data_IF_816830997109
#
_entry.id   IF_816830997109
#
_cell.length_a   1.000
_cell.length_b   1.000
_cell.length_c   1.000
_cell.angle_alpha   90.00
_cell.angle_beta   90.00
_cell.angle_gamma   90.00
#
_symmetry.space_group_name_H-M   'P 1'
#
loop_
_entity.id
_entity.type
_entity.pdbx_description
1 polymer ?
#
# COMPACT_ATOMS: atom_id res chain seq x y z
N UNK A 1 20.29 -9.33 16.20
CA UNK A 1 20.07 -9.10 14.80
C UNK A 1 18.98 -9.84 14.86
N UNK A 2 17.99 -9.10 13.38
CA UNK A 2 17.16 -9.48 12.16
C UNK A 2 17.72 -10.79 11.72
N UNK A 3 16.94 -11.91 11.73
CA UNK A 3 17.66 -13.37 10.55
C UNK A 3 16.82 -12.79 9.15
N UNK A 4 18.43 -12.49 8.57
CA UNK A 4 17.90 -12.18 6.76
C UNK A 4 16.70 -13.57 6.50
N UNK A 5 16.09 -12.97 6.06
CA UNK A 5 15.25 -13.51 5.53
C UNK A 5 15.95 -14.40 4.22
N UNK A 6 15.89 -15.46 4.02
CA UNK A 6 16.29 -16.34 3.03
C UNK A 6 15.66 -16.73 1.74
N UNK A 7 15.94 -16.01 0.31
CA UNK A 7 15.23 -16.53 -1.02
C UNK A 7 13.78 -17.44 -0.56
N UNK A 8 14.02 -18.79 -0.44
CA UNK A 8 13.70 -19.90 -0.24
C UNK A 8 12.29 -19.68 0.93
N UNK A 9 12.59 -18.94 1.88
CA UNK A 9 11.63 -18.43 2.74
C UNK A 9 10.37 -17.27 2.18
N UNK A 10 11.17 -16.72 2.10
CA UNK A 10 10.28 -15.44 1.00
C UNK A 10 9.69 -15.69 0.08
N UNK A 11 9.58 -16.56 -0.98
CA UNK A 11 9.02 -17.20 -1.53
C UNK A 11 7.90 -18.03 -1.52
N UNK A 12 8.24 -19.10 -0.51
CA UNK A 12 7.47 -20.35 0.35
C UNK A 12 6.01 -19.13 1.42
N UNK A 13 6.11 -17.80 1.07
CA UNK A 13 5.33 -16.71 1.87
C UNK A 13 4.13 -16.19 0.56
N UNK A 14 4.88 -15.86 -0.59
CA UNK A 14 3.82 -15.39 -1.93
C UNK A 14 2.91 -16.35 -2.54
N UNK A 15 1.85 -16.16 -2.26
CA UNK A 15 0.75 -16.96 -2.71
C UNK A 15 0.06 -16.50 -4.07
N UNK A 16 -0.38 -16.65 -4.88
CA UNK A 16 -1.30 -16.24 -5.97
C UNK A 16 -2.88 -16.56 -5.38
N UNK A 17 -3.67 -15.54 -5.99
CA UNK A 17 -5.47 -15.84 -5.22
C UNK A 17 -5.96 -17.15 -5.17
N UNK A 18 -5.09 -17.78 -6.47
CA UNK A 18 -6.12 -19.32 -6.72
C UNK A 18 -5.56 -20.24 -5.94
N UNK A 19 -4.64 -19.84 -4.64
CA UNK A 19 -4.00 -21.17 -3.74
C UNK A 19 -4.56 -20.40 -2.40
N UNK A 20 -5.26 -19.53 -2.55
CA UNK A 20 -6.39 -19.22 -1.03
C UNK A 20 -6.31 -20.08 -0.22
N UNK A 21 -6.38 -20.48 0.84
CA UNK A 21 -6.89 -20.60 2.21
C UNK A 21 -8.16 -19.97 3.08
N UNK A 22 -9.33 -20.37 2.50
CA UNK A 22 -10.47 -18.77 3.44
C UNK A 22 -10.89 -19.65 4.82
N UNK A 23 -9.74 -20.66 5.66
CA UNK A 23 -10.11 -21.18 6.66
C UNK A 23 -9.66 -20.94 7.79
N UNK A 24 -8.64 -19.49 7.60
CA UNK A 24 -8.05 -18.43 9.02
C UNK A 24 -8.95 -17.03 8.50
N UNK A 25 -9.03 -16.37 9.29
CA UNK A 25 -9.25 -14.63 9.28
C UNK A 25 -7.78 -14.21 9.00
N UNK A 26 -7.61 -13.43 8.06
CA UNK A 26 -6.21 -12.14 7.76
C UNK A 26 -6.16 -11.08 7.43
N UNK A 27 -5.50 -10.45 7.30
CA UNK A 27 -5.38 -9.13 6.63
C UNK A 27 -3.83 -9.88 5.44
N UNK A 28 -4.08 -9.37 4.17
CA UNK A 28 -2.93 -9.69 3.55
C UNK A 28 -2.09 -8.23 2.76
N UNK A 29 -1.09 -7.71 2.28
CA UNK A 29 -0.78 -6.58 1.62
C UNK A 29 -0.67 -7.74 -0.13
N UNK A 30 -1.08 -6.70 -0.85
CA UNK A 30 -1.27 -7.72 -2.18
C UNK A 30 -0.92 -6.65 -3.41
N UNK A 31 -0.28 -7.47 -4.40
CA UNK A 31 -0.15 -6.84 -5.18
C UNK A 31 -0.78 -7.66 -6.86
N UNK A 32 -0.87 -6.65 -7.72
CA UNK A 32 -1.22 -7.12 -8.81
C UNK A 32 0.32 -6.78 -9.79
N UNK A 33 0.48 -7.99 -10.64
CA UNK A 33 1.47 -7.99 -11.43
C UNK A 33 0.75 -7.97 -12.73
N UNK A 34 1.56 -7.40 -14.15
CA UNK A 34 1.30 -7.23 -15.24
C UNK A 34 2.12 -8.36 -16.30
N UNK A 35 1.84 -8.49 -17.42
CA UNK A 35 1.67 -9.77 -18.48
C UNK A 35 3.96 -9.54 -18.02
N UNK A 36 4.55 -8.46 -18.01
CA UNK A 36 6.16 -8.70 -17.67
C UNK A 36 6.52 -8.88 -16.02
N UNK A 37 5.52 -9.49 -15.08
CA UNK A 37 5.73 -9.75 -13.81
C UNK A 37 5.84 -8.17 -13.02
N UNK A 38 6.03 -7.45 -13.76
CA UNK A 38 6.17 -6.43 -12.68
C UNK A 38 4.86 -5.34 -12.17
N UNK A 39 4.89 -5.25 -10.55
CA UNK A 39 4.09 -4.78 -9.71
C UNK A 39 3.28 -3.67 -9.86
N UNK A 40 1.81 -3.48 -10.32
CA UNK A 40 1.24 -2.17 -10.36
C UNK A 40 0.28 -1.60 -9.97
N UNK A 41 -0.12 -2.18 -8.94
CA UNK A 41 -1.40 -1.98 -8.23
C UNK A 41 -1.19 -2.79 -7.17
N UNK A 42 -1.28 -2.35 -5.92
CA UNK A 42 -1.59 -2.79 -4.40
C UNK A 42 -2.86 -2.47 -3.65
N UNK A 43 -3.54 -3.03 -3.04
CA UNK A 43 -4.50 -2.82 -1.91
C UNK A 43 -4.04 -4.12 -0.67
N UNK A 44 -5.01 -4.35 0.21
CA UNK A 44 -5.59 -5.02 0.90
C UNK A 44 -6.14 -6.46 0.79
N UNK A 45 -6.12 -7.41 0.79
CA UNK A 45 -6.88 -8.62 1.18
C UNK A 45 -7.43 -8.89 2.40
N UNK A 46 -8.30 -9.22 2.36
CA UNK A 46 -9.08 -9.19 3.44
C UNK A 46 -10.01 -10.83 3.83
N UNK A 47 -9.49 -11.76 4.76
CA UNK A 47 -10.72 -13.08 4.82
C UNK A 47 -10.87 -12.77 6.36
N UNK A 48 -12.74 -12.77 6.04
CA UNK A 48 -13.43 -12.93 7.30
C UNK A 48 -14.45 -13.78 7.26
N UNK A 49 -15.12 -14.92 8.05
CA UNK A 49 -15.89 -15.90 8.14
C UNK A 49 -16.06 -16.55 6.48
N UNK A 50 -14.38 -17.05 6.40
CA UNK A 50 -14.66 -17.23 5.11
C UNK A 50 -14.85 -16.49 3.62
N UNK A 51 -15.27 -15.19 4.22
CA UNK A 51 -15.32 -14.51 2.70
C UNK A 51 -14.06 -13.74 2.56
N UNK A 52 -13.72 -13.29 1.02
CA UNK A 52 -12.56 -12.39 0.97
C UNK A 52 -13.34 -11.11 0.25
N UNK A 53 -12.44 -10.17 0.86
CA UNK A 53 -12.87 -8.79 0.38
C UNK A 53 -11.47 -7.50 -0.16
N UNK A 54 -11.47 -7.64 -1.25
CA UNK A 54 -10.49 -6.62 -1.67
C UNK A 54 -10.53 -4.90 -1.00
N UNK A 55 -9.79 -5.01 -0.86
CA UNK A 55 -9.93 -3.33 -0.49
C UNK A 55 -8.60 -2.17 -1.17
N UNK A 56 -8.87 -1.76 -1.87
CA UNK A 56 -7.85 -0.56 -2.67
C UNK A 56 -8.40 0.50 -3.21
N UNK A 57 -7.29 1.30 -3.34
CA UNK A 57 -7.20 2.48 -4.32
C UNK A 57 -7.20 3.07 -5.76
N UNK A 58 -7.94 3.20 -6.45
CA UNK A 58 -7.33 3.27 -8.02
C UNK A 58 -7.92 4.30 -8.51
N UNK A 59 -8.18 5.74 -7.55
CA UNK A 59 -8.78 6.77 -7.78
C UNK A 59 -9.81 6.73 -7.64
N UNK A 60 -10.73 5.36 -6.63
CA UNK A 60 -11.69 5.49 -5.83
C UNK A 60 -11.28 4.55 -5.01
N UNK A 61 -12.02 4.79 -3.86
CA UNK A 61 -12.19 3.83 -2.76
C UNK A 61 -12.90 2.50 -2.54
N UNK A 62 -12.57 1.24 -2.88
CA UNK A 62 -13.25 0.11 -3.20
C UNK A 62 -12.81 -1.03 -1.68
N UNK A 63 -14.14 -1.40 -1.76
CA UNK A 63 -14.20 -2.85 -0.60
C UNK A 63 -14.76 -3.65 -1.82
N UNK A 64 -14.79 -4.97 -2.26
CA UNK A 64 -15.68 -5.75 -3.34
C UNK A 64 -15.31 -6.99 -3.05
N UNK A 65 -16.27 -7.40 -3.42
CA UNK A 65 -15.91 -9.19 -3.62
C UNK A 65 -15.51 -9.72 -4.90
N UNK A 66 -14.71 -8.75 -5.75
CA UNK A 66 -14.24 -8.96 -6.47
C UNK A 66 -12.49 -8.72 -7.20
N UNK A 67 -12.04 -9.81 -6.89
CA UNK A 67 -10.71 -9.95 -6.82
C UNK A 67 -10.05 -11.07 -8.07
N UNK A 68 -9.24 -9.70 -8.74
CA UNK A 68 -8.18 -10.10 -9.33
C UNK A 68 -7.63 -11.54 -9.80
N UNK A 69 -7.25 -11.98 -10.84
CA UNK A 69 -6.74 -13.29 -11.00
C UNK A 69 -5.38 -13.29 -10.94
N UNK A 70 -4.91 -12.57 -10.95
CA UNK A 70 -3.01 -11.87 -11.33
C UNK A 70 -2.85 -11.10 -10.00
N UNK A 71 -3.67 -11.42 -8.74
CA UNK A 71 -3.51 -10.56 -7.76
C UNK A 71 -2.39 -11.95 -6.80
N UNK A 72 -1.34 -11.13 -6.49
CA UNK A 72 -0.55 -12.20 -5.25
C UNK A 72 -0.49 -11.50 -4.17
N UNK A 73 -0.60 -12.42 -2.89
CA UNK A 73 -0.47 -11.61 -1.54
C UNK A 73 0.23 -12.34 -0.77
N UNK A 74 0.66 -11.88 0.53
CA UNK A 74 1.61 -12.62 1.89
C UNK A 74 0.80 -11.29 2.82
N UNK A 75 0.17 -12.83 3.93
CA UNK A 75 -0.71 -12.23 4.74
C UNK A 75 0.28 -11.55 6.07
N UNK A 76 -0.31 -10.46 6.49
CA UNK A 76 0.81 -9.66 7.29
C UNK A 76 0.72 -10.34 8.65
N UNK A 77 1.80 -10.05 9.35
CA UNK A 77 1.60 -10.70 10.85
C UNK A 77 1.45 -9.94 11.92
N UNK A 78 1.29 -8.62 11.41
CA UNK A 78 1.45 -7.52 12.33
C UNK A 78 -0.81 -7.27 12.93
N UNK A 79 -0.99 -8.06 12.30
CA UNK A 79 -3.01 -7.88 12.48
C UNK A 79 -3.08 -9.31 13.21
N UNK A 80 -3.24 -9.82 14.17
CA UNK A 80 -4.03 -10.87 14.49
C UNK A 80 -5.42 -11.11 14.13
N UNK A 81 -5.77 -12.59 13.99
CA UNK A 81 -6.77 -12.86 13.46
C UNK A 81 -7.86 -12.10 14.27
N UNK A 82 -7.73 -12.27 15.79
CA UNK A 82 -8.79 -11.44 16.39
C UNK A 82 -9.29 -10.42 16.70
N UNK A 83 -8.13 -9.51 15.66
CA UNK A 83 -8.63 -8.03 15.17
C UNK A 83 -9.48 -8.19 13.72
N UNK A 84 -9.05 -8.79 12.80
CA UNK A 84 -9.61 -8.88 11.82
C UNK A 84 -11.03 -8.12 11.25
N UNK A 85 -11.87 -8.87 11.98
CA UNK A 85 -13.48 -8.23 12.38
C UNK A 85 -13.50 -6.77 12.18
N UNK A 86 -12.68 -6.33 13.51
CA UNK A 86 -12.27 -4.91 13.70
C UNK A 86 -11.35 -3.88 12.58
N UNK A 87 -11.05 -4.58 11.49
CA UNK A 87 -9.93 -4.42 10.45
C UNK A 87 -10.74 -4.44 9.38
N UNK A 88 -11.87 -5.00 8.77
CA UNK A 88 -12.83 -5.09 8.17
C UNK A 88 -14.05 -3.58 8.38
N UNK A 89 -14.76 -3.66 9.56
CA UNK A 89 -15.08 -2.71 9.69
C UNK A 89 -14.72 -1.67 9.82
N UNK A 90 -13.44 -0.98 10.23
CA UNK A 90 -12.72 -0.09 9.89
C UNK A 90 -12.55 0.11 7.82
N UNK A 91 -12.10 -0.68 6.93
CA UNK A 91 -12.53 -0.58 5.60
C UNK A 91 -13.41 -0.42 5.27
N UNK A 92 -14.43 -0.96 5.38
CA UNK A 92 -16.02 -0.95 5.55
C UNK A 92 -16.23 0.94 5.74
N UNK A 93 -15.80 1.38 6.69
CA UNK A 93 -16.35 2.45 6.76
C UNK A 93 -15.30 3.87 5.93
N UNK A 94 -14.22 3.64 5.69
CA UNK A 94 -13.35 4.04 4.98
C UNK A 94 -13.57 4.35 3.41
N UNK A 95 -14.56 3.24 2.97
CA UNK A 95 -15.11 2.89 1.77
C UNK A 95 -16.16 3.68 1.60
N UNK A 96 -17.00 4.04 2.30
CA UNK A 96 -17.91 4.82 2.77
C UNK A 96 -17.43 6.26 2.41
N UNK A 97 -16.46 6.60 2.88
CA UNK A 97 -16.81 7.93 3.71
C UNK A 97 -15.31 8.63 3.29
N UNK A 98 -13.92 7.44 2.71
CA UNK A 98 -13.11 8.25 1.94
C UNK A 98 -12.87 8.93 0.65
N UNK A 99 -12.40 10.30 0.27
CA UNK A 99 -12.54 10.62 -1.27
C UNK A 99 -11.28 10.98 -1.09
N UNK A 100 -10.25 10.19 -1.26
CA UNK A 100 -8.56 10.41 -1.59
C UNK A 100 -8.67 11.36 -3.30
N UNK A 101 -7.55 11.37 -3.22
CA UNK A 101 -6.97 12.40 -4.72
C UNK A 101 -6.19 11.56 -4.88
N UNK A 102 -6.09 11.18 -6.42
CA UNK A 102 -4.85 10.34 -6.67
C UNK A 102 -3.35 11.54 -6.42
N UNK A 103 -2.22 10.77 -6.36
CA UNK A 103 -1.27 11.73 -6.35
C UNK A 103 -0.02 11.05 -5.40
N UNK A 104 1.27 11.24 -5.65
CA UNK A 104 2.43 10.88 -4.93
C UNK A 104 2.68 11.51 -3.79
N UNK A 105 1.67 11.78 -2.58
CA UNK A 105 2.41 12.72 -1.67
C UNK A 105 1.98 11.65 -0.21
N UNK A 106 2.78 12.32 0.75
CA UNK A 106 3.54 11.19 1.67
C UNK A 106 3.73 12.05 3.01
N UNK A 107 2.70 12.41 3.54
CA UNK A 107 2.56 13.18 4.88
C UNK A 107 2.57 13.02 6.15
N UNK A 108 3.34 11.57 6.09
CA UNK A 108 2.86 11.00 7.64
C UNK A 108 1.47 10.95 7.81
N UNK A 109 0.52 11.38 7.03
CA UNK A 109 -1.01 11.27 7.44
C UNK A 109 -1.71 9.47 7.31
N UNK A 110 -2.59 9.70 8.24
CA UNK A 110 -3.34 8.35 8.37
C UNK A 110 -4.85 8.20 8.34
N UNK A 111 -5.51 6.99 7.83
CA UNK A 111 -6.81 6.98 8.47
C UNK A 111 -7.18 6.59 9.91
N UNK A 112 -7.61 7.46 10.75
CA UNK A 112 -7.83 7.04 11.87
C UNK A 112 -9.45 6.06 12.31
N UNK A 113 -9.06 5.16 13.20
CA UNK A 113 -10.54 4.75 13.28
C UNK A 113 -11.08 5.46 14.17
N UNK A 114 -11.19 6.49 15.30
CA UNK A 114 -12.16 7.32 15.90
C UNK A 114 -12.71 8.24 15.37
N UNK A 115 -14.47 8.25 15.32
CA UNK A 115 -15.07 8.18 14.86
C UNK A 115 -15.29 9.82 14.40
N UNK A 116 -14.78 11.07 14.69
CA UNK A 116 -14.97 12.55 14.05
C UNK A 116 -14.16 13.16 12.94
N UNK A 117 -12.72 12.33 12.50
CA UNK A 117 -12.00 12.91 11.28
C UNK A 117 -10.97 12.02 11.26
N UNK A 118 -10.96 11.16 10.20
CA UNK A 118 -10.53 10.09 9.35
C UNK A 118 -8.69 10.22 9.35
N UNK A 119 -8.35 11.36 8.22
CA UNK A 119 -7.31 11.79 8.20
C UNK A 119 -6.99 13.08 9.10
N UNK A 120 -5.58 12.46 9.70
CA UNK A 120 -4.64 12.96 10.79
C UNK A 120 -3.62 13.06 10.04
N UNK A 121 -2.84 14.43 10.34
CA UNK A 121 -2.00 15.01 10.32
C UNK A 121 -1.37 15.24 8.82
N UNK A 122 -2.72 15.44 8.09
CA UNK A 122 -2.88 15.84 6.29
C UNK A 122 -4.29 17.00 6.76
N UNK A 123 -4.03 18.61 5.59
CA UNK A 123 -5.45 19.11 5.16
C UNK A 123 -5.93 18.89 3.87
N UNK A 124 -5.26 17.86 3.22
CA UNK A 124 -5.90 17.34 1.96
C UNK A 124 -5.21 15.86 1.93
N UNK A 125 -6.18 15.03 1.77
CA UNK A 125 -6.14 13.48 0.82
C UNK A 125 -5.56 13.12 0.00
N UNK A 126 -4.77 13.45 -0.35
CA UNK A 126 -3.88 13.04 -1.63
C UNK A 126 -2.55 11.69 -1.45
N UNK A 127 -2.69 10.91 -2.46
CA UNK A 127 -2.51 9.56 -2.03
C UNK A 127 -2.16 8.39 -3.29
N UNK A 128 -1.31 7.19 -3.05
CA UNK A 128 -1.34 6.47 -4.77
C UNK A 128 -2.12 5.01 -3.75
N UNK A 129 -2.79 4.36 -4.59
CA UNK A 129 -2.63 2.96 -4.28
C UNK A 129 -1.82 2.40 -2.76
N UNK A 130 -0.62 3.02 -3.02
CA UNK A 130 0.44 2.17 -2.12
C UNK A 130 0.37 3.35 -0.53
N UNK A 131 0.10 4.64 -1.18
CA UNK A 131 -0.01 5.42 0.55
C UNK A 131 -1.04 5.16 0.89
N UNK A 132 -2.38 4.92 -0.12
CA UNK A 132 -3.60 4.79 0.80
C UNK A 132 -3.60 3.37 1.89
N UNK A 133 -3.10 2.50 1.42
CA UNK A 133 -2.58 0.89 1.54
C UNK A 133 -2.12 1.29 3.32
N UNK A 134 -0.83 2.06 3.28
CA UNK A 134 -0.02 2.31 3.90
C UNK A 134 -0.92 3.41 5.09
N UNK A 135 -1.67 4.04 4.81
CA UNK A 135 -2.63 5.28 5.45
C UNK A 135 -3.42 4.38 6.73
N UNK A 136 -4.18 3.30 5.54
CA UNK A 136 -4.96 2.24 6.18
C UNK A 136 -4.15 1.42 7.45
N UNK A 137 -2.99 1.00 7.11
CA UNK A 137 -2.59 0.49 7.91
C UNK A 137 -2.01 1.15 9.45
N UNK A 138 -1.39 1.98 8.94
CA UNK A 138 -0.95 3.31 9.90
C UNK A 138 -1.78 3.54 11.18
N UNK A 139 -3.20 3.54 10.40
CA UNK A 139 -4.30 3.83 11.13
C UNK A 139 -5.12 3.35 12.45
N UNK A 140 -5.03 1.96 11.99
CA UNK A 140 -5.21 0.75 12.88
C UNK A 140 -4.43 0.34 13.72
N UNK A 141 -3.03 0.25 12.95
CA UNK A 141 -2.08 0.14 13.96
C UNK A 141 -1.18 1.23 15.44
N UNK A 142 -0.78 0.23 16.22
CA UNK A 142 -0.51 1.41 17.34
C UNK A 142 0.97 2.20 16.89
N UNK A 143 1.30 1.83 15.89
CA UNK A 143 2.94 2.62 15.33
C UNK A 143 2.51 2.80 14.10
N UNK A 144 3.26 3.80 12.95
CA UNK A 144 3.55 3.76 11.71
C UNK A 144 3.90 3.01 10.91
N UNK A 145 3.00 2.45 10.52
CA UNK A 145 3.21 1.05 9.33
C UNK A 145 4.59 0.80 8.77
N UNK A 146 5.10 1.95 8.00
CA UNK A 146 6.27 2.41 7.07
C UNK A 146 7.23 3.71 7.93
N UNK A 147 8.24 3.56 7.93
CA UNK A 147 8.86 4.70 7.75
C UNK A 147 9.09 5.44 6.60
N UNK A 148 8.09 6.53 6.30
CA UNK A 148 8.25 6.96 4.91
C UNK A 148 9.33 7.93 4.53
N UNK A 149 9.63 8.99 5.64
CA UNK A 149 10.90 9.53 5.47
C UNK A 149 12.12 8.93 5.38
N UNK A 150 12.09 7.24 5.04
CA UNK A 150 13.31 7.33 4.11
C UNK A 150 13.13 7.02 3.08
N UNK A 151 12.49 7.38 2.34
CA UNK A 151 11.54 7.73 0.91
C UNK A 151 11.82 9.27 0.85
N UNK A 152 12.84 9.96 -0.36
CA UNK A 152 12.60 10.94 -0.70
C UNK A 152 12.36 11.46 -2.26
N UNK A 153 12.60 12.91 -2.27
CA UNK A 153 11.95 13.03 -3.73
C UNK A 153 12.31 13.00 -4.95
N UNK A 154 14.26 11.79 -4.31
CA UNK A 154 15.11 11.38 -5.65
C UNK A 154 14.21 10.18 -6.41
N UNK A 155 13.32 9.49 -5.63
CA UNK A 155 12.64 8.13 -5.96
C UNK A 155 11.68 9.00 -7.02
N UNK A 156 10.94 10.03 -7.04
CA UNK A 156 10.57 10.78 -8.24
C UNK A 156 10.89 10.42 -9.81
N UNK A 157 12.20 9.95 -9.37
CA UNK A 157 13.46 9.97 -10.76
C UNK A 157 13.13 8.83 -11.62
N UNK A 158 12.40 7.84 -10.79
CA UNK A 158 11.78 6.33 -11.94
C UNK A 158 10.59 6.64 -12.60
N UNK A 159 9.86 7.48 -12.31
CA UNK A 159 8.80 8.69 -13.12
C UNK A 159 9.31 8.79 -14.47
N UNK A 160 10.36 9.33 -14.77
CA UNK A 160 11.22 9.19 -16.45
C UNK A 160 10.13 10.63 -16.41
N UNK A 161 9.76 10.11 -18.32
CA UNK A 161 9.23 11.38 -18.98
C UNK A 161 7.94 11.96 -18.47
N UNK A 162 7.03 10.96 -17.49
CA UNK A 162 5.51 10.82 -16.97
C UNK A 162 5.90 11.89 -15.47
N UNK A 163 7.27 12.58 -14.91
CA UNK A 163 7.28 13.11 -13.99
C UNK A 163 6.83 14.61 -13.72
N UNK A 164 7.03 15.79 -15.14
CA UNK A 164 6.48 16.70 -15.92
C UNK A 164 4.74 17.02 -15.56
N UNK A 165 3.89 16.25 -16.36
CA UNK A 165 2.82 15.38 -16.47
C UNK A 165 2.27 15.38 -15.19
N UNK A 166 2.75 14.32 -13.55
CA UNK A 166 2.41 14.63 -12.74
C UNK A 166 2.59 16.11 -12.53
N UNK A 167 3.61 16.65 -11.73
CA UNK A 167 3.89 18.14 -11.27
C UNK A 167 2.99 19.14 -12.43
N UNK A 168 2.25 18.74 -13.63
CA UNK A 168 0.85 19.86 -13.63
C UNK A 168 -0.15 19.42 -13.65
N UNK A 169 -0.42 18.16 -12.84
CA UNK A 169 -1.61 17.66 -12.33
C UNK A 169 -1.83 17.96 -10.80
N UNK A 170 -0.45 18.08 -10.01
CA UNK A 170 -0.40 18.40 -9.17
C UNK A 170 -1.08 19.79 -9.04
N UNK A 171 -0.24 20.78 -9.91
CA UNK A 171 -0.78 22.25 -10.16
C UNK A 171 -2.24 22.21 -10.31
N UNK A 172 -2.68 21.69 -11.14
CA UNK A 172 -4.42 21.64 -11.43
C UNK A 172 -5.30 21.06 -10.10
N UNK A 173 -4.89 20.23 -9.38
CA UNK A 173 -5.12 20.12 -8.10
C UNK A 173 -5.28 21.04 -6.87
N UNK A 174 -4.06 21.84 -6.93
CA UNK A 174 -3.86 22.75 -6.13
C UNK A 174 -4.87 23.85 -6.79
N UNK A 175 -4.57 24.62 -7.89
CA UNK A 175 -5.44 25.15 -8.66
C UNK A 175 -7.07 25.07 -7.78
N UNK A 176 -7.60 23.89 -8.24
CA UNK A 176 -9.09 23.45 -8.18
C UNK A 176 -9.39 23.49 -6.20
N UNK A 177 -8.42 23.10 -5.54
CA UNK A 177 -8.81 22.82 -4.40
C UNK A 177 -8.14 23.99 -3.90
N UNK A 178 -7.85 25.10 -4.07
CA UNK A 178 -7.54 26.58 -3.21
C UNK A 178 -6.32 26.45 -2.57
N UNK A 179 -5.66 24.57 -2.88
CA UNK A 179 -4.67 24.73 -1.97
C UNK A 179 -2.78 25.58 -2.76
N UNK A 180 -2.25 26.06 -1.59
CA UNK A 180 -0.85 26.87 -2.18
C UNK A 180 -0.27 25.55 -2.84
N UNK A 181 0.76 26.02 -4.43
CA UNK A 181 1.33 24.76 -5.11
C UNK A 181 2.37 25.07 -4.43
N UNK A 182 3.41 26.15 -3.48
CA UNK A 182 4.85 25.65 -2.93
C UNK A 182 3.89 24.45 -1.34
N UNK A 183 3.18 24.49 -1.11
CA UNK A 183 2.53 23.45 -0.40
C UNK A 183 2.89 21.90 -0.49
N UNK A 184 1.87 21.93 -1.57
CA UNK A 184 1.92 21.01 -2.61
C UNK A 184 3.14 20.31 -3.42
N UNK A 185 3.97 20.95 -3.30
CA UNK A 185 5.28 20.97 -3.80
C UNK A 185 6.46 20.97 -3.28
N UNK A 186 5.97 20.53 -1.91
CA UNK A 186 7.11 20.52 -0.83
C UNK A 186 7.85 19.25 -1.12
N UNK A 187 9.07 19.08 -1.06
CA UNK A 187 10.19 18.04 -1.76
C UNK A 187 9.80 17.66 -0.46
N UNK A 188 9.63 17.55 0.46
CA UNK A 188 9.86 16.83 2.26
C UNK A 188 8.68 15.37 1.47
N UNK A 189 7.40 15.99 1.26
CA UNK A 189 6.14 15.20 1.61
C UNK A 189 6.13 14.40 -0.22
N UNK A 190 6.53 14.62 -1.50
CA UNK A 190 6.74 14.46 -2.62
C UNK A 190 7.36 12.91 -2.66
N UNK A 191 7.50 11.76 -2.38
CA UNK A 191 8.30 10.52 -2.81
C UNK A 191 7.16 9.94 -3.61
N UNK A 192 7.98 8.45 -3.83
CA UNK A 192 7.68 7.43 -4.54
C UNK A 192 7.97 6.08 -4.06
N UNK A 193 6.66 5.73 -3.38
CA UNK A 193 6.95 4.62 -3.14
C UNK A 193 5.87 3.18 -3.75
N UNK A 194 6.74 2.43 -4.65
CA UNK A 194 6.35 0.91 -5.54
C UNK A 194 5.15 0.01 -4.96
N UNK A 195 4.54 -0.11 -5.26
CA UNK A 195 3.79 -1.88 -5.27
C UNK A 195 5.02 -2.90 -4.71
N UNK A 196 5.69 -2.90 -5.34
CA UNK A 196 6.64 -4.26 -4.96
C UNK A 196 7.71 -3.80 -3.60
N UNK A 197 7.43 -2.79 -3.16
CA UNK A 197 8.12 -2.30 -1.87
C UNK A 197 7.16 -2.40 -0.84
N UNK A 198 5.81 -1.91 -0.73
CA UNK A 198 4.60 -2.39 -0.28
C UNK A 198 4.60 -3.37 0.08
N UNK A 199 4.68 -4.15 -1.17
CA UNK A 199 4.54 -5.49 -0.53
C UNK A 199 5.49 -6.23 -0.53
N UNK A 200 6.55 -5.77 -0.16
CA UNK A 200 8.02 -6.58 0.69
C UNK A 200 8.12 -5.80 2.03
N UNK A 201 7.16 -5.03 2.35
CA UNK A 201 7.35 -4.61 3.43
C UNK A 201 6.20 -5.61 4.63
N UNK A 202 5.29 -6.26 3.53
CA UNK A 202 4.58 -7.51 4.31
C UNK A 202 5.11 -8.29 5.20
N UNK A 203 6.61 -8.72 4.78
CA UNK A 203 7.77 -9.63 4.82
C UNK A 203 7.93 -9.40 7.19
N UNK A 204 7.80 -8.44 7.09
CA UNK A 204 8.37 -7.37 8.43
C UNK A 204 7.34 -7.31 9.66
N UNK A 205 8.00 -8.36 10.55
CA UNK A 205 6.39 -8.04 12.16
C UNK A 205 7.29 -7.42 13.16
N UNK A 206 7.63 -6.20 12.72
CA UNK A 206 8.09 -4.94 13.56
C UNK A 206 7.75 -3.25 12.54
N UNK A 207 6.94 -2.46 13.25
CA UNK A 207 6.98 -1.24 12.62
C UNK A 207 7.36 -0.21 13.60
N UNK A 208 8.11 0.98 12.95
CA UNK A 208 7.82 1.45 11.61
C UNK A 208 8.93 0.77 10.49
N UNK A 209 8.45 -0.55 9.43
CA UNK A 209 9.18 -0.87 8.67
C UNK A 209 10.10 0.21 7.70
N UNK A 210 11.38 0.27 7.37
CA UNK A 210 12.64 0.72 7.43
C UNK A 210 12.60 0.62 6.07
N UNK A 211 13.35 1.43 5.19
CA UNK A 211 13.38 1.29 3.41
C UNK A 211 14.23 -0.15 3.66
N UNK A 212 15.44 0.50 4.52
CA UNK A 212 16.34 -1.04 4.21
C UNK A 212 15.84 -2.36 4.13
N UNK A 213 15.30 -2.50 5.19
CA UNK A 213 13.99 -3.95 4.99
C UNK A 213 13.30 -4.15 3.74
N UNK A 214 12.84 -3.72 2.98
CA UNK A 214 12.28 -3.52 1.85
C UNK A 214 12.86 -3.54 0.92
N UNK A 215 14.29 -3.05 0.27
CA UNK A 215 15.20 -3.16 -0.44
C UNK A 215 16.35 -4.41 -0.29
N UNK A 216 16.06 -4.99 1.24
CA UNK A 216 16.74 -5.88 1.35
C UNK A 216 16.04 -7.09 0.69
N UNK A 217 15.49 -7.64 0.44
CA UNK A 217 14.34 -8.55 -0.20
C UNK A 217 13.48 -8.37 -1.60
N UNK A 218 13.42 -7.10 -2.40
CA UNK A 218 12.73 -6.18 -2.99
C UNK A 218 13.26 -7.18 -4.32
N UNK A 219 14.60 -7.53 -4.60
CA UNK A 219 14.78 -8.10 -5.79
C UNK A 219 14.93 -9.48 -6.05
N UNK A 220 14.42 -10.59 -4.55
CA UNK A 220 13.88 -11.70 -4.82
C UNK A 220 12.55 -11.46 -5.02
N UNK A 221 11.90 -10.18 -4.80
CA UNK A 221 10.09 -10.57 -4.94
C UNK A 221 9.76 -10.19 -6.61
N UNK A 222 10.68 -9.23 -7.42
CA UNK A 222 11.04 -8.95 -8.72
C UNK A 222 11.16 -9.58 -9.54
N UNK A 223 12.33 -10.50 -9.79
CA UNK A 223 12.87 -11.39 -9.36
C UNK A 223 11.65 -12.77 -9.65
N UNK A 224 10.92 -13.73 -9.25
CA UNK A 224 10.06 -14.05 -8.75
C UNK A 224 8.90 -13.94 -9.45
N UNK A 225 8.34 -12.60 -9.41
CA UNK A 225 7.40 -12.76 -10.29
C UNK A 225 7.71 -12.14 -11.78
N UNK A 226 8.89 -11.59 -12.03
CA UNK A 226 9.08 -11.83 -13.60
C UNK A 226 9.60 -13.83 -14.30
N UNK A 227 9.84 -14.06 -13.23
CA UNK A 227 9.84 -15.79 -13.65
C UNK A 227 8.76 -15.90 -13.79
N UNK A 228 7.39 -16.03 -13.51
CA UNK A 228 5.92 -16.24 -13.66
C UNK A 228 5.74 -16.03 -15.32
N UNK A 229 6.15 -14.91 -15.55
CA UNK A 229 5.92 -14.66 -16.82
C UNK A 229 6.71 -15.12 -17.99
N UNK A 230 8.08 -15.34 -17.49
CA UNK A 230 8.69 -16.17 -18.90
C UNK A 230 8.72 -17.50 -19.08
N UNK A 231 7.82 -17.94 -18.20
CA UNK A 231 7.47 -19.18 -18.42
C UNK A 231 6.27 -19.49 -19.24
#
# INVERSE_FOLDING_TARGET
MAKLLNHKTILSKIFNISEISTEEDFVACTTEIDDIGECKHSGLLICFENELKYFHFDGAVKLTDTIPDNLYFKKLDLINEELVCSFLWHCEKLSSEATPMYGWLFDESYYDSNADYYLKGAKYDITTCVGFCIKVLTGFLENHYLQTSDWDFSTLDSLGDIKDKFFNYLKKIAFNEGISVEELLDKDNLKRILPAELFSSSFFERTPIRKENTDGILNHIENYFTSLKVA
#
